data_IF_435902294257
#
_entry.id   IF_435902294257
#
_cell.length_a   1.000
_cell.length_b   1.000
_cell.length_c   1.000
_cell.angle_alpha   90.00
_cell.angle_beta   90.00
_cell.angle_gamma   90.00
#
_symmetry.space_group_name_H-M   'P 1'
#
loop_
_entity.id
_entity.type
_entity.pdbx_description
1 polymer ?
#
# COMPACT_ATOMS: atom_id res chain seq x y z
N UNK A 1 -20.88 -18.18 -20.43
CA UNK A 1 -21.53 -16.96 -19.73
C UNK A 1 -20.86 -15.66 -20.40
N UNK A 2 -21.95 -14.83 -20.86
CA UNK A 2 -21.48 -14.11 -21.74
C UNK A 2 -20.90 -12.93 -20.91
N UNK A 3 -19.89 -12.38 -21.27
CA UNK A 3 -19.59 -10.85 -20.61
C UNK A 3 -20.02 -9.87 -21.30
N UNK A 4 -21.11 -9.50 -19.87
CA UNK A 4 -21.60 -8.03 -19.88
C UNK A 4 -20.73 -6.85 -20.05
N UNK A 5 -20.39 -6.56 -21.37
CA UNK A 5 -20.05 -5.30 -21.69
C UNK A 5 -20.80 -3.98 -21.04
N UNK A 6 -19.94 -3.34 -20.11
CA UNK A 6 -20.74 -2.13 -19.88
C UNK A 6 -20.90 -1.35 -20.96
N UNK A 7 -21.81 -0.41 -21.62
CA UNK A 7 -21.74 0.80 -22.46
C UNK A 7 -20.70 1.92 -22.21
N UNK A 8 -20.47 2.77 -23.14
CA UNK A 8 -19.39 3.77 -22.75
C UNK A 8 -20.18 5.02 -21.50
N UNK A 9 -21.75 5.35 -21.72
CA UNK A 9 -22.26 6.02 -20.88
C UNK A 9 -22.26 5.23 -19.27
N UNK A 10 -22.48 4.20 -19.20
CA UNK A 10 -21.89 3.03 -18.05
C UNK A 10 -20.90 3.28 -17.75
N UNK A 11 -19.39 2.76 -18.19
CA UNK A 11 -18.37 2.87 -17.54
C UNK A 11 -18.25 4.57 -17.14
N UNK A 12 -18.84 5.35 -17.86
CA UNK A 12 -18.21 7.01 -17.21
C UNK A 12 -18.93 7.23 -16.02
N UNK A 13 -20.59 6.77 -16.31
CA UNK A 13 -21.16 6.77 -15.12
C UNK A 13 -20.57 6.11 -13.58
N UNK A 14 -20.10 5.26 -13.90
CA UNK A 14 -19.04 4.24 -12.71
C UNK A 14 -17.80 4.98 -12.33
N UNK A 15 -17.20 5.55 -13.65
CA UNK A 15 -16.34 6.36 -12.88
C UNK A 15 -16.60 7.37 -12.43
N UNK A 16 -17.34 7.99 -12.62
CA UNK A 16 -17.52 9.75 -11.59
C UNK A 16 -18.64 9.27 -10.35
N UNK A 17 -19.24 7.92 -9.82
CA UNK A 17 -19.29 7.18 -8.54
C UNK A 17 -18.36 7.63 -7.30
N UNK A 18 -18.46 8.04 -6.17
CA UNK A 18 -17.69 7.96 -5.14
C UNK A 18 -17.82 6.62 -5.12
N UNK A 19 -16.26 6.18 -4.57
CA UNK A 19 -15.70 4.71 -3.92
C UNK A 19 -15.53 5.01 -2.95
N UNK A 20 -15.50 3.57 -2.47
CA UNK A 20 -14.57 3.22 -1.11
C UNK A 20 -14.25 2.20 -1.63
N UNK A 21 -12.97 1.85 -0.78
CA UNK A 21 -11.89 0.49 -0.68
C UNK A 21 -11.37 0.01 0.30
N UNK A 22 -12.16 -0.95 0.81
CA UNK A 22 -11.68 -1.41 2.21
C UNK A 22 -10.97 -2.61 1.79
N UNK A 23 -9.75 -2.81 2.97
CA UNK A 23 -9.08 -3.69 2.59
C UNK A 23 -7.71 -3.68 1.24
N UNK A 24 -6.85 -2.88 1.37
CA UNK A 24 -5.90 -2.84 0.13
C UNK A 24 -4.76 -2.74 1.28
N UNK A 25 -3.73 -3.78 0.95
CA UNK A 25 -2.58 -4.04 0.75
C UNK A 25 -1.45 -3.00 0.41
N UNK A 26 -0.79 -1.90 1.16
CA UNK A 26 -0.18 -0.87 0.77
C UNK A 26 0.83 -1.42 -0.24
N UNK A 27 1.39 -2.66 0.32
CA UNK A 27 2.40 -3.48 -0.83
C UNK A 27 1.96 -3.00 -1.95
N UNK A 28 1.17 -3.87 -2.24
CA UNK A 28 0.31 -3.94 -3.55
C UNK A 28 -0.33 -2.79 -3.98
N UNK A 29 -0.08 -1.55 -3.96
CA UNK A 29 -0.52 -0.40 -4.68
C UNK A 29 0.53 0.18 -4.98
N UNK A 30 1.84 -0.30 -5.15
CA UNK A 30 2.90 0.57 -5.62
C UNK A 30 2.91 0.13 -6.97
N UNK A 31 3.00 1.53 -7.69
CA UNK A 31 2.87 1.09 -9.13
C UNK A 31 3.88 1.04 -10.49
N UNK A 32 3.38 0.33 -10.90
CA UNK A 32 4.74 -0.48 -12.32
C UNK A 32 6.13 0.47 -11.69
N UNK A 33 5.74 1.90 -12.86
CA UNK A 33 6.57 2.69 -12.67
C UNK A 33 7.63 2.88 -11.82
N UNK A 34 6.83 3.39 -10.47
CA UNK A 34 7.71 3.05 -9.20
C UNK A 34 8.31 2.09 -8.61
N UNK A 35 8.31 0.86 -9.02
CA UNK A 35 9.06 -0.03 -9.01
C UNK A 35 10.34 -0.04 -10.21
N UNK A 36 10.13 0.19 -11.21
CA UNK A 36 10.94 0.64 -11.98
C UNK A 36 12.08 1.22 -11.76
N UNK A 37 11.37 2.42 -11.31
CA UNK A 37 12.41 3.96 -10.90
C UNK A 37 13.38 3.04 -9.41
N UNK A 38 12.70 2.63 -8.61
CA UNK A 38 12.81 2.37 -7.27
C UNK A 38 14.69 0.98 -7.63
N UNK A 39 14.29 0.26 -8.67
CA UNK A 39 15.04 -0.78 -8.99
C UNK A 39 16.44 -0.03 -9.21
N UNK A 40 15.80 0.86 -10.65
CA UNK A 40 17.16 1.58 -11.50
C UNK A 40 17.74 2.45 -10.26
N UNK A 41 17.23 3.00 -9.70
CA UNK A 41 17.49 4.00 -8.58
C UNK A 41 18.94 3.28 -7.09
N UNK A 42 18.15 2.02 -6.88
CA UNK A 42 19.02 1.01 -6.21
C UNK A 42 20.09 0.37 -6.84
N UNK A 43 20.06 0.35 -7.77
CA UNK A 43 21.32 -0.67 -8.86
C UNK A 43 20.81 -1.99 -8.29
N UNK A 44 19.40 -2.12 -8.47
CA UNK A 44 18.60 -4.03 -8.46
C UNK A 44 18.54 -3.90 -9.67
N UNK A 45 18.61 -5.28 -10.43
CA UNK A 45 18.47 -6.12 -11.13
C UNK A 45 16.75 -6.33 -10.54
N UNK A 46 16.04 -6.19 -12.15
CA UNK A 46 14.25 -6.67 -12.07
C UNK A 46 14.09 -7.99 -12.23
N UNK A 47 13.69 -8.62 -11.31
CA UNK A 47 13.56 -9.98 -11.06
C UNK A 47 12.77 -10.39 -12.10
N UNK A 48 12.32 -9.64 -12.78
CA UNK A 48 11.44 -10.56 -14.00
C UNK A 48 10.92 -9.09 -15.19
N UNK A 49 10.85 -9.33 -16.62
CA UNK A 49 10.30 -8.08 -17.20
C UNK A 49 9.50 -7.76 -16.90
N UNK A 50 9.12 -6.46 -16.79
CA UNK A 50 8.04 -5.32 -16.13
C UNK A 50 7.04 -5.71 -16.68
N UNK A 51 6.63 -6.06 -18.03
CA UNK A 51 5.40 -6.91 -18.34
C UNK A 51 4.73 -7.94 -17.79
N UNK A 52 5.83 -8.81 -16.83
CA UNK A 52 5.42 -9.98 -16.70
C UNK A 52 5.81 -9.86 -14.84
N UNK A 53 5.60 -8.50 -14.19
CA UNK A 53 6.08 -8.85 -12.97
C UNK A 53 4.49 -9.20 -12.32
N UNK A 54 3.53 -9.11 -13.09
CA UNK A 54 2.35 -9.37 -12.04
C UNK A 54 1.52 -10.69 -12.73
N UNK A 55 2.86 -11.45 -12.97
CA UNK A 55 2.25 -13.06 -13.72
C UNK A 55 2.79 -13.99 -12.61
N UNK A 56 2.22 -14.47 -11.97
CA UNK A 56 2.44 -15.50 -10.70
C UNK A 56 1.80 -16.78 -11.44
N UNK A 57 2.49 -18.03 -10.76
CA UNK A 57 2.27 -19.16 -11.29
C UNK A 57 1.80 -19.64 -9.49
N UNK A 58 2.12 -19.12 -8.54
CA UNK A 58 1.29 -19.65 -7.00
C UNK A 58 1.65 -18.42 -6.04
N UNK A 59 0.97 -19.21 -4.63
CA UNK A 59 1.22 -18.05 -4.03
C UNK A 59 2.56 -17.26 -3.10
N UNK A 60 3.40 -18.13 -3.20
CA UNK A 60 4.98 -18.46 -2.94
C UNK A 60 5.41 -17.19 -3.82
N UNK A 61 5.36 -17.03 -5.04
CA UNK A 61 6.19 -16.43 -6.67
C UNK A 61 5.50 -15.47 -5.96
N UNK A 62 3.72 -15.12 -5.74
CA UNK A 62 3.71 -13.64 -5.42
C UNK A 62 3.89 -12.94 -4.48
N UNK A 63 3.95 -13.49 -3.08
CA UNK A 63 4.98 -13.48 -1.94
C UNK A 63 6.70 -13.10 -2.28
N UNK A 64 7.13 -13.47 -2.64
CA UNK A 64 8.47 -13.59 -2.78
C UNK A 64 8.26 -12.24 -3.90
N UNK A 65 7.48 -11.88 -5.08
CA UNK A 65 7.66 -10.91 -5.48
C UNK A 65 7.06 -9.62 -4.92
N UNK A 66 6.56 -9.68 -3.79
CA UNK A 66 5.92 -8.55 -3.03
C UNK A 66 7.17 -8.10 -1.83
N UNK A 67 7.96 -9.20 -1.56
CA UNK A 67 9.10 -9.41 -0.81
C UNK A 67 10.13 -8.14 -1.04
N UNK A 68 10.46 -8.73 -2.59
CA UNK A 68 11.69 -8.11 -3.30
C UNK A 68 11.11 -6.26 -3.63
N UNK A 69 9.99 -6.40 -3.83
CA UNK A 69 9.65 -4.72 -4.12
C UNK A 69 9.69 -4.07 -2.68
N UNK A 70 8.69 -4.65 -1.72
CA UNK A 70 9.57 -3.59 -0.59
C UNK A 70 10.81 -3.65 0.19
N UNK A 71 11.45 -3.94 -0.69
CA UNK A 71 12.74 -4.18 -0.33
C UNK A 71 13.69 -3.60 -1.51
N UNK A 72 13.36 -2.66 -2.01
CA UNK A 72 14.02 -2.02 -2.98
C UNK A 72 13.53 -0.14 -2.24
N UNK A 73 12.81 -0.54 -1.55
CA UNK A 73 12.64 1.02 -0.56
C UNK A 73 13.53 0.78 0.87
N UNK A 74 14.35 1.91 0.89
CA UNK A 74 15.00 2.29 2.11
C UNK A 74 15.29 3.20 2.60
N UNK A 75 14.22 4.45 2.00
CA UNK A 75 14.18 5.60 2.41
C UNK A 75 13.04 5.94 2.99
N UNK A 76 12.45 7.06 4.15
CA UNK A 76 11.07 7.58 4.41
C UNK A 76 10.84 8.53 3.40
N UNK A 77 12.06 9.22 2.36
CA UNK A 77 11.69 9.59 1.32
C UNK A 77 10.82 9.15 0.46
N UNK A 78 11.38 7.99 -0.02
CA UNK A 78 10.52 6.86 -1.07
C UNK A 78 9.19 6.53 -0.43
N UNK A 79 9.07 6.55 0.89
CA UNK A 79 8.00 5.95 1.24
C UNK A 79 6.58 6.77 1.14
N UNK A 80 7.42 8.39 1.55
CA UNK A 80 6.61 9.50 1.44
C UNK A 80 6.23 9.72 0.21
N UNK A 81 7.29 9.58 -1.03
CA UNK A 81 6.61 9.15 -2.87
C UNK A 81 6.01 8.35 -2.97
N UNK A 82 5.63 7.09 -2.41
CA UNK A 82 5.22 5.85 -2.92
C UNK A 82 3.86 6.19 -2.04
N UNK A 83 3.22 7.01 -1.11
CA UNK A 83 1.98 7.60 -0.19
C UNK A 83 1.41 8.68 -1.22
N UNK A 84 2.63 9.48 -1.82
CA UNK A 84 1.69 10.58 -2.34
C UNK A 84 1.12 9.91 -3.73
N UNK A 85 1.72 9.10 -4.44
CA UNK A 85 1.56 8.30 -5.30
C UNK A 85 0.30 7.55 -5.30
N UNK A 86 -0.14 6.71 -3.74
CA UNK A 86 -1.16 5.88 -3.70
C UNK A 86 -2.47 7.15 -3.75
N UNK A 87 -2.10 8.06 -2.76
CA UNK A 87 -3.15 8.98 -2.57
C UNK A 87 -3.65 9.58 -4.27
N UNK A 88 -2.85 10.02 -4.96
CA UNK A 88 -3.04 10.46 -6.58
C UNK A 88 -3.91 9.15 -7.11
N UNK A 89 -3.59 8.20 -6.54
CA UNK A 89 -4.35 7.31 -7.90
C UNK A 89 -5.95 6.59 -7.05
N UNK A 90 -5.65 7.20 -5.96
CA UNK A 90 -7.29 7.00 -4.78
C UNK A 90 -8.00 7.90 -5.33
N UNK A 91 -7.45 9.02 -5.75
CA UNK A 91 -8.22 10.60 -5.86
C UNK A 91 -8.98 10.29 -7.75
N UNK A 92 -7.55 9.85 -8.69
CA UNK A 92 -7.87 9.50 -10.02
C UNK A 92 -9.18 8.49 -10.57
N UNK A 93 -9.06 7.63 -9.39
CA UNK A 93 -10.60 6.64 -9.07
C UNK A 93 -11.37 7.22 -8.74
N UNK A 94 -11.95 8.12 -7.92
CA UNK A 94 -13.25 8.90 -7.06
C UNK A 94 -12.93 8.11 -6.27
N UNK A 95 -12.22 7.51 -5.22
CA UNK A 95 -12.12 7.13 -4.29
C UNK A 95 -11.82 7.94 -3.02
N UNK A 96 -13.36 8.18 -2.31
CA UNK A 96 -13.46 8.64 -1.18
C UNK A 96 -13.18 8.75 0.55
N UNK A 97 -12.90 7.14 0.36
CA UNK A 97 -12.47 6.53 1.56
C UNK A 97 -11.84 5.44 1.55
N UNK A 98 -10.64 4.92 1.95
CA UNK A 98 -10.29 4.17 1.83
C UNK A 98 -9.37 3.51 3.48
N UNK A 99 -9.25 2.36 3.59
CA UNK A 99 -8.60 1.67 4.46
C UNK A 99 -7.19 0.85 4.45
N UNK A 100 -6.51 0.76 4.12
CA UNK A 100 -4.61 0.46 4.08
C UNK A 100 -4.46 -0.10 4.93
N UNK A 101 -3.99 -1.69 4.73
CA UNK A 101 -3.26 -2.39 5.62
C UNK A 101 -1.79 -2.40 4.98
N UNK A 102 -0.98 -2.67 6.37
CA UNK A 102 0.70 -2.61 5.83
C UNK A 102 1.03 -3.66 7.02
N UNK A 103 1.89 -4.46 6.75
CA UNK A 103 2.57 -5.05 7.01
C UNK A 103 4.25 -5.05 7.31
N UNK A 104 4.85 -4.56 8.32
CA UNK A 104 6.14 -3.80 8.18
C UNK A 104 7.19 -4.81 8.39
N UNK A 105 6.95 -6.39 8.65
CA UNK A 105 8.09 -7.35 8.23
C UNK A 105 8.34 -7.44 6.98
N UNK A 106 7.32 -7.07 5.93
CA UNK A 106 8.20 -6.66 4.66
C UNK A 106 9.47 -5.58 4.36
N UNK A 107 9.19 -4.69 4.74
CA UNK A 107 10.45 -3.76 4.78
C UNK A 107 11.47 -3.66 5.78
N UNK A 108 12.09 -3.03 5.23
CA UNK A 108 13.42 -3.05 5.78
C UNK A 108 13.88 -2.03 6.79
N UNK A 109 12.99 -0.86 6.69
CA UNK A 109 12.69 -0.03 7.61
C UNK A 109 12.74 0.49 9.04
N UNK A 110 12.91 0.86 9.74
CA UNK A 110 12.00 0.86 11.40
C UNK A 110 10.94 1.57 10.81
N UNK A 111 9.61 1.21 11.87
CA UNK A 111 8.33 1.74 12.35
C UNK A 111 8.30 2.92 12.33
N UNK A 112 9.21 3.46 12.78
CA UNK A 112 8.91 5.04 12.59
C UNK A 112 9.04 5.61 10.91
N UNK A 113 10.21 5.08 10.46
CA UNK A 113 10.65 5.50 9.06
C UNK A 113 10.03 4.99 7.76
N UNK A 114 9.25 3.63 8.23
CA UNK A 114 8.22 3.06 7.47
C UNK A 114 6.98 3.62 7.75
N UNK A 115 5.88 3.84 9.34
CA UNK A 115 4.76 4.22 9.42
C UNK A 115 4.52 5.99 9.34
N UNK A 116 5.24 6.32 10.11
CA UNK A 116 5.09 8.00 10.11
C UNK A 116 4.83 8.73 8.93
N UNK A 117 5.73 8.79 7.63
CA UNK A 117 5.70 9.20 6.27
C UNK A 117 4.31 8.75 5.59
N UNK A 118 3.54 7.85 6.01
CA UNK A 118 2.44 7.15 5.50
C UNK A 118 1.52 7.94 6.25
N UNK A 119 1.45 8.30 7.68
CA UNK A 119 0.69 9.10 8.68
C UNK A 119 0.23 10.24 7.97
N UNK A 120 1.31 10.81 7.56
CA UNK A 120 1.49 12.25 7.75
C UNK A 120 0.95 12.36 6.66
N UNK A 121 1.20 11.79 5.17
CA UNK A 121 0.79 11.70 3.97
C UNK A 121 -0.69 11.94 3.60
N UNK A 122 -1.43 11.16 4.43
CA UNK A 122 -2.86 10.91 4.66
C UNK A 122 -3.50 12.35 5.68
N UNK A 123 -3.42 12.59 6.43
CA UNK A 123 -3.67 13.54 7.34
C UNK A 123 -3.39 14.79 6.11
N UNK A 124 -2.17 14.57 5.23
CA UNK A 124 -2.49 16.16 4.15
C UNK A 124 -3.21 15.52 3.17
N UNK A 125 -3.91 14.49 2.64
CA UNK A 125 -4.84 14.15 1.70
C UNK A 125 -5.64 14.46 2.11
N UNK A 126 -6.66 14.07 3.60
CA UNK A 126 -7.57 14.44 4.35
C UNK A 126 -7.84 15.84 4.51
N UNK A 127 -6.82 16.67 4.75
CA UNK A 127 -6.90 18.44 4.50
C UNK A 127 -6.91 19.07 3.29
N UNK A 128 -6.33 18.16 2.57
CA UNK A 128 -6.32 18.88 1.32
C UNK A 128 -7.47 18.58 0.35
N UNK A 129 -7.93 17.11 0.52
CA UNK A 129 -8.67 16.81 -0.89
C UNK A 129 -10.55 16.19 -0.37
N UNK A 130 -9.91 16.02 1.00
CA UNK A 130 -11.30 15.67 2.20
C UNK A 130 -11.31 14.26 1.90
N UNK A 131 -10.40 13.42 1.59
CA UNK A 131 -10.25 11.91 1.04
C UNK A 131 -10.28 11.22 2.40
N UNK A 132 -10.67 10.38 3.12
CA UNK A 132 -10.83 9.80 4.14
C UNK A 132 -9.64 8.72 4.32
N UNK A 133 -8.19 8.84 5.16
CA UNK A 133 -7.99 7.54 4.71
C UNK A 133 -7.05 6.79 6.21
N UNK A 134 -7.57 5.59 6.16
CA UNK A 134 -7.15 4.48 7.62
C UNK A 134 -5.99 3.89 7.32
N UNK A 135 -5.00 4.06 8.15
CA UNK A 135 -3.81 3.04 8.66
C UNK A 135 -3.80 2.13 8.78
N UNK A 136 -4.25 0.51 8.83
CA UNK A 136 -3.88 -0.40 9.45
C UNK A 136 -3.28 -1.43 9.61
N UNK A 137 -2.13 -0.79 10.63
CA UNK A 137 -0.69 -2.00 10.61
C UNK A 137 -0.88 -3.43 11.27
N UNK A 138 -0.63 -4.60 10.39
CA UNK A 138 -0.62 -5.81 10.11
C UNK A 138 0.05 -6.66 10.93
N UNK A 139 0.05 -7.49 11.32
CA UNK A 139 0.93 -9.02 11.55
C UNK A 139 0.66 -10.33 11.43
N UNK A 140 1.54 -10.59 10.85
CA UNK A 140 1.70 -12.26 10.12
C UNK A 140 1.44 -13.18 10.93
N UNK A 141 0.77 -14.20 10.89
CA UNK A 141 0.16 -15.20 11.75
C UNK A 141 1.89 -15.98 12.37
N UNK A 142 2.94 -15.91 11.61
CA UNK A 142 3.62 -16.10 11.28
C UNK A 142 5.08 -15.64 12.34
N UNK A 143 5.22 -14.52 12.17
CA UNK A 143 5.85 -13.59 13.14
C UNK A 143 5.94 -13.88 15.03
N UNK A 144 7.07 -13.80 15.08
CA UNK A 144 7.51 -13.83 16.87
C UNK A 144 6.60 -13.12 17.65
N UNK A 145 6.14 -13.50 18.92
CA UNK A 145 5.21 -12.78 19.57
C UNK A 145 6.07 -11.17 20.07
N UNK A 146 7.72 -10.99 19.76
CA UNK A 146 8.07 -10.25 20.40
C UNK A 146 7.58 -9.15 19.92
N UNK A 147 8.21 -9.28 18.03
CA UNK A 147 8.32 -8.31 17.17
C UNK A 147 6.43 -7.91 16.74
N UNK A 148 5.46 -9.16 16.90
CA UNK A 148 4.26 -8.69 17.35
C UNK A 148 3.81 -7.58 18.13
N UNK A 149 4.41 -7.90 19.94
CA UNK A 149 3.63 -6.66 20.51
C UNK A 149 4.92 -5.34 20.26
N UNK A 150 6.01 -5.46 19.70
CA UNK A 150 6.56 -4.12 19.59
C UNK A 150 5.78 -3.39 18.58
N UNK A 151 5.23 -4.27 17.22
CA UNK A 151 4.35 -3.49 16.47
C UNK A 151 2.84 -2.61 17.09
N UNK A 152 2.57 -3.48 18.31
CA UNK A 152 1.60 -3.05 18.87
C UNK A 152 1.79 -2.05 20.18
N UNK A 153 2.63 -2.20 20.60
CA UNK A 153 3.44 -1.66 21.37
C UNK A 153 3.63 0.34 20.74
N UNK A 154 4.03 0.15 19.75
CA UNK A 154 4.38 1.40 18.47
C UNK A 154 2.89 1.77 18.38
N UNK A 155 1.97 1.57 18.13
CA UNK A 155 0.85 1.73 17.48
C UNK A 155 0.19 2.27 19.05
N UNK A 156 0.20 1.80 19.98
CA UNK A 156 -0.28 2.13 20.91
C UNK A 156 0.76 3.72 21.79
N UNK A 157 1.75 3.51 21.53
CA UNK A 157 2.16 4.94 21.67
C UNK A 157 2.49 5.96 20.71
N UNK A 158 2.23 6.05 19.47
CA UNK A 158 2.09 6.79 18.18
C UNK A 158 0.40 6.97 17.85
N UNK A 159 -0.21 7.45 18.83
CA UNK A 159 -1.78 7.89 18.42
C UNK A 159 -1.77 8.93 17.28
N UNK A 160 -2.24 8.61 16.50
CA UNK A 160 -2.64 9.25 15.18
C UNK A 160 -3.71 9.00 14.54
N UNK A 161 -4.84 10.30 13.77
CA UNK A 161 -6.04 9.90 13.98
C UNK A 161 -6.42 9.44 12.51
N UNK A 162 -5.21 9.02 11.43
CA UNK A 162 -5.90 8.30 10.61
C UNK A 162 -4.69 6.60 11.10
N UNK A 163 -4.40 5.98 12.07
CA UNK A 163 -4.10 4.90 12.59
C UNK A 163 -5.41 4.98 13.14
N UNK A 164 -6.41 3.66 12.30
CA UNK A 164 -7.19 3.41 12.39
C UNK A 164 -8.31 1.86 13.19
N UNK A 165 -6.96 1.14 13.12
CA UNK A 165 -6.36 -0.22 13.85
C UNK A 165 -5.69 -0.77 13.62
N UNK A 166 -5.72 -2.38 13.34
CA UNK A 166 -5.11 -3.23 13.41
C UNK A 166 -5.35 -4.75 12.91
N UNK A 167 -4.46 -5.39 12.02
CA UNK A 167 -5.31 -6.20 10.87
C UNK A 167 -3.84 -7.64 11.40
N UNK A 168 -4.21 -8.55 10.91
CA UNK A 168 -4.04 -9.77 11.38
C UNK A 168 -3.81 -10.68 9.52
N UNK A 169 -2.42 -10.96 9.42
CA UNK A 169 -2.53 -11.32 8.12
C UNK A 169 -2.11 -12.80 7.95
N UNK A 170 -2.24 -13.98 6.80
CA UNK A 170 -1.98 -15.17 6.70
C UNK A 170 -3.22 -16.41 7.09
#
# INVERSE_FOLDING_TARGET
MTSMRLSEPQRSAVKMLPKVELHLHYEGCIQLESIETLARSGDQPMIRRTKDLYSFNDLEEFLSTLDWICNLVDSEHQIKTLSQSLVNYLRGHNIVCAEIIINPSHWRLSLDSLLLPILAEFARAESQFGITLGLLPSIGRHQKNADAMQLVDWCVSNSHPNLRGFSIDG
#
